data_IF_216808928891
#
_entry.id   IF_216808928891
#
_cell.length_a   1.000
_cell.length_b   1.000
_cell.length_c   1.000
_cell.angle_alpha   90.00
_cell.angle_beta   90.00
_cell.angle_gamma   90.00
#
_symmetry.space_group_name_H-M   'P 1'
#
loop_
_entity.id
_entity.type
_entity.pdbx_description
1 polymer ?
#
# COMPACT_ATOMS: atom_id res chain seq x y z
N UNK A 1 5.79 -4.13 -29.61
CA UNK A 1 6.53 -2.84 -29.76
C UNK A 1 6.42 -1.83 -28.22
N UNK A 2 5.30 -1.25 -28.17
CA UNK A 2 5.31 0.09 -27.71
C UNK A 2 5.05 -1.01 -26.17
N UNK A 3 4.35 -1.70 -26.17
CA UNK A 3 4.49 -1.60 -24.31
C UNK A 3 6.11 -2.08 -23.82
N UNK A 4 6.64 -2.64 -24.46
CA UNK A 4 8.30 -3.19 -23.92
C UNK A 4 8.78 -2.02 -24.03
N UNK A 5 8.51 -0.63 -24.60
CA UNK A 5 9.12 0.83 -24.49
C UNK A 5 8.73 1.67 -22.94
N UNK A 6 7.37 1.16 -23.04
CA UNK A 6 6.95 2.11 -22.27
C UNK A 6 7.15 1.43 -20.86
N UNK A 7 7.29 -0.28 -20.13
CA UNK A 7 8.21 -0.93 -19.45
C UNK A 7 9.84 -0.48 -19.40
N UNK A 8 9.98 -0.28 -20.45
CA UNK A 8 11.77 0.37 -20.42
C UNK A 8 11.36 1.87 -19.69
N UNK A 9 10.52 2.60 -19.93
CA UNK A 9 10.95 4.04 -19.44
C UNK A 9 10.01 4.24 -18.06
N UNK A 10 9.38 3.20 -17.86
CA UNK A 10 8.73 2.82 -16.28
C UNK A 10 9.86 2.35 -15.07
N UNK A 11 10.91 1.56 -15.47
CA UNK A 11 11.88 1.16 -14.91
C UNK A 11 12.79 2.10 -14.62
N UNK A 12 13.43 2.76 -15.88
CA UNK A 12 14.64 3.93 -15.93
C UNK A 12 14.05 4.60 -14.79
N UNK A 13 12.55 5.45 -14.51
CA UNK A 13 11.93 6.14 -13.74
C UNK A 13 12.08 5.59 -12.61
N UNK A 14 11.40 4.50 -12.44
CA UNK A 14 11.63 4.25 -10.95
C UNK A 14 13.09 3.39 -10.33
N UNK A 15 13.90 3.30 -11.33
CA UNK A 15 15.03 3.14 -10.47
C UNK A 15 15.64 4.25 -10.08
N UNK A 16 15.94 5.68 -10.85
CA UNK A 16 16.67 7.30 -10.30
C UNK A 16 15.67 7.15 -9.18
N UNK A 17 14.39 7.07 -8.97
CA UNK A 17 13.52 7.33 -7.86
C UNK A 17 14.40 6.57 -6.46
N UNK A 18 14.34 5.23 -7.11
CA UNK A 18 15.46 4.32 -6.24
C UNK A 18 16.30 4.56 -5.43
N UNK A 19 17.54 5.07 -6.34
CA UNK A 19 18.55 5.52 -6.05
C UNK A 19 18.62 6.80 -5.86
N UNK A 20 17.88 7.97 -6.16
CA UNK A 20 17.64 8.82 -4.89
C UNK A 20 17.44 8.78 -3.63
N UNK A 21 16.21 7.65 -3.49
CA UNK A 21 16.01 7.50 -1.96
C UNK A 21 17.11 6.62 -1.28
N UNK A 22 17.49 5.65 -1.77
CA UNK A 22 19.08 4.82 -1.74
C UNK A 22 20.19 5.71 -1.41
N UNK A 23 20.24 6.59 -1.97
CA UNK A 23 21.39 7.86 -1.90
C UNK A 23 21.26 8.62 -0.44
N UNK A 24 19.71 8.89 0.13
CA UNK A 24 19.44 9.43 0.84
C UNK A 24 19.46 8.58 2.62
N UNK A 25 19.91 7.73 2.37
CA UNK A 25 19.72 6.60 3.82
C UNK A 25 18.68 6.61 4.27
N UNK A 26 16.98 7.08 3.64
CA UNK A 26 16.29 6.88 4.10
C UNK A 26 15.67 5.36 4.55
N UNK A 27 15.17 5.08 5.62
CA UNK A 27 14.22 4.19 6.42
C UNK A 27 13.57 3.16 5.65
N UNK A 28 14.05 2.16 4.91
CA UNK A 28 12.78 1.53 3.82
C UNK A 28 11.09 1.67 4.66
N UNK A 29 11.38 1.53 5.80
CA UNK A 29 10.09 1.16 6.22
C UNK A 29 9.51 2.44 6.77
N UNK A 30 9.88 3.71 6.88
CA UNK A 30 9.26 4.53 6.82
C UNK A 30 8.58 4.93 5.04
N UNK A 31 9.20 4.68 3.99
CA UNK A 31 8.78 4.97 3.14
C UNK A 31 7.10 3.84 3.05
N UNK A 32 7.40 2.77 3.07
CA UNK A 32 6.37 2.31 4.02
C UNK A 32 5.46 2.90 4.08
N UNK A 33 5.73 3.32 5.50
CA UNK A 33 4.79 4.32 6.56
C UNK A 33 4.14 5.59 5.63
N UNK A 34 5.20 6.34 4.66
CA UNK A 34 4.52 6.99 3.95
C UNK A 34 2.92 6.83 2.71
N UNK A 35 3.61 5.42 2.23
CA UNK A 35 2.90 4.92 1.31
C UNK A 35 1.33 4.76 2.10
N UNK A 36 1.64 3.94 2.93
CA UNK A 36 0.25 3.77 4.21
C UNK A 36 -0.90 5.50 4.31
N UNK A 37 -0.06 6.77 4.73
CA UNK A 37 -0.49 8.35 4.68
C UNK A 37 -1.35 8.27 3.64
N UNK A 38 -0.17 8.45 1.97
CA UNK A 38 -0.71 8.12 0.66
C UNK A 38 -2.00 7.56 0.56
N UNK A 39 -2.19 6.36 1.05
CA UNK A 39 -3.49 5.50 1.03
C UNK A 39 -4.68 5.57 1.82
N UNK A 40 -4.27 6.51 2.78
CA UNK A 40 -5.22 7.16 4.03
C UNK A 40 -6.70 8.44 3.40
N UNK A 41 -5.33 8.85 2.62
CA UNK A 41 -5.57 9.96 2.18
C UNK A 41 -6.33 9.80 1.01
N UNK A 42 -6.26 9.04 0.04
CA UNK A 42 -7.17 8.27 -1.04
C UNK A 42 -8.23 7.38 -0.37
N UNK A 43 -8.41 6.87 0.79
CA UNK A 43 -9.76 6.17 1.26
C UNK A 43 -10.70 7.43 1.75
N UNK A 44 -10.16 8.57 2.34
CA UNK A 44 -10.36 10.14 2.14
C UNK A 44 -11.07 10.36 1.24
N UNK A 45 -10.66 10.57 0.14
CA UNK A 45 -11.12 11.20 -1.14
C UNK A 45 -12.19 10.25 -1.52
N UNK A 46 -12.50 8.97 -1.57
CA UNK A 46 -12.98 7.86 -2.04
C UNK A 46 -14.54 8.11 -1.04
N UNK A 47 -14.63 8.30 0.19
CA UNK A 47 -15.39 8.77 1.34
C UNK A 47 -15.91 10.08 1.06
N UNK A 48 -15.35 10.84 -0.29
CA UNK A 48 -16.14 12.42 -0.16
C UNK A 48 -16.56 11.84 -1.57
N UNK A 49 -16.24 11.07 -2.32
CA UNK A 49 -16.74 10.27 -4.14
C UNK A 49 -15.68 11.30 -4.54
N UNK A 50 -14.48 11.74 -4.61
CA UNK A 50 -13.57 12.26 -5.06
C UNK A 50 -12.73 10.90 -6.18
N UNK A 51 -13.80 10.42 -7.01
CA UNK A 51 -12.86 8.96 -6.99
C UNK A 51 -11.41 8.95 -8.13
N UNK A 52 -11.69 10.12 -8.92
CA UNK A 52 -10.63 10.83 -10.28
C UNK A 52 -9.08 10.46 -9.56
N UNK A 53 -8.99 11.55 -8.29
CA UNK A 53 -8.16 11.82 -7.46
C UNK A 53 -7.74 10.31 -6.50
N UNK A 54 -8.81 10.13 -5.92
CA UNK A 54 -8.42 9.09 -5.53
C UNK A 54 -7.80 7.55 -5.90
N UNK A 55 -8.24 7.71 -7.28
CA UNK A 55 -7.27 6.56 -8.25
C UNK A 55 -5.71 7.21 -8.53
N UNK A 56 -5.93 8.33 -8.62
CA UNK A 56 -4.09 8.85 -8.72
C UNK A 56 -3.65 8.72 -7.77
N UNK A 57 -4.15 8.81 -6.42
CA UNK A 57 -3.64 8.86 -5.02
C UNK A 57 -2.93 7.36 -4.91
N UNK A 58 -3.58 6.94 -5.26
CA UNK A 58 -3.51 5.09 -5.00
C UNK A 58 -2.84 4.54 -6.42
N UNK A 59 -2.51 5.11 -7.28
CA UNK A 59 -1.11 5.10 -8.16
C UNK A 59 -0.18 5.60 -7.66
N UNK A 60 -0.05 6.27 -7.05
CA UNK A 60 0.89 7.03 -6.00
C UNK A 60 1.74 6.33 -4.88
N UNK A 61 0.67 5.88 -4.33
CA UNK A 61 0.69 4.98 -2.93
C UNK A 61 1.81 3.75 -3.86
N UNK A 62 1.02 3.34 -4.94
CA UNK A 62 1.77 1.98 -5.46
C UNK A 62 3.09 2.23 -5.81
N UNK A 63 3.37 3.26 -6.36
CA UNK A 63 5.12 4.06 -6.57
C UNK A 63 5.77 3.61 -5.45
N UNK A 64 5.62 4.32 -4.65
CA UNK A 64 5.98 4.25 -3.24
C UNK A 64 6.50 2.82 -2.83
N UNK A 65 4.98 1.75 -2.79
CA UNK A 65 5.66 0.30 -2.28
C UNK A 65 6.14 -0.36 -3.05
N UNK A 66 6.26 -0.13 -4.33
CA UNK A 66 7.53 -0.40 -5.30
C UNK A 66 8.72 0.36 -4.98
N UNK A 67 8.81 1.05 -4.23
CA UNK A 67 10.22 1.86 -4.51
C UNK A 67 10.78 1.30 -3.22
N UNK A 68 10.20 0.77 -1.73
CA UNK A 68 10.69 0.60 -0.39
C UNK A 68 11.22 -0.82 -0.85
N UNK A 69 10.70 -1.80 -1.39
CA UNK A 69 11.54 -2.87 -1.16
C UNK A 69 12.34 -2.76 -2.32
N UNK A 70 12.68 -2.37 -3.05
CA UNK A 70 13.67 -1.76 -4.07
C UNK A 70 15.17 -1.21 -3.15
N UNK A 71 14.30 -0.31 -2.40
CA UNK A 71 15.59 0.95 -1.51
C UNK A 71 15.83 -0.12 -0.44
N UNK A 72 15.50 -1.21 -0.01
CA UNK A 72 15.77 -1.84 1.15
C UNK A 72 16.61 -3.29 0.63
N UNK A 73 16.17 -3.41 -0.46
CA UNK A 73 17.63 -4.33 -1.40
C UNK A 73 18.79 -3.99 -1.42
N UNK A 74 18.72 -2.57 -2.55
CA UNK A 74 20.01 -2.23 -2.77
C UNK A 74 20.86 -1.30 -1.80
N UNK A 75 20.02 -1.04 -0.51
CA UNK A 75 20.12 -0.33 1.01
C UNK A 75 21.29 -1.48 1.60
N UNK A 76 20.71 -2.81 1.23
CA UNK A 76 21.26 -4.39 1.89
C UNK A 76 20.18 -4.12 3.49
N UNK A 77 19.02 -3.41 3.40
CA UNK A 77 18.41 -3.63 4.77
C UNK A 77 16.92 -4.37 4.87
N UNK A 78 17.40 -5.60 4.44
CA UNK A 78 16.04 -6.46 4.17
C UNK A 78 16.00 -7.49 5.41
N UNK A 79 14.82 -6.38 6.27
CA UNK A 79 15.15 -7.39 7.61
C UNK A 79 13.20 -8.25 7.58
N UNK A 80 13.43 -9.60 8.33
CA UNK A 80 12.24 -10.47 8.46
C UNK A 80 11.16 -9.35 9.24
N UNK A 81 11.87 -8.52 10.43
CA UNK A 81 10.71 -7.24 10.58
C UNK A 81 9.93 -6.51 9.33
N UNK A 82 10.93 -5.75 8.87
CA UNK A 82 10.56 -5.05 7.36
C UNK A 82 9.84 -5.47 6.54
N UNK A 83 9.91 -6.71 6.48
CA UNK A 83 8.58 -7.63 5.87
C UNK A 83 7.59 -7.84 6.24
N UNK A 84 7.31 -8.44 7.51
CA UNK A 84 6.33 -8.29 8.29
C UNK A 84 5.77 -6.94 8.43
N UNK A 85 5.76 -5.82 8.63
CA UNK A 85 5.94 -4.43 8.68
C UNK A 85 5.10 -3.65 7.35
N UNK A 86 5.72 -4.13 6.24
CA UNK A 86 5.47 -3.91 5.05
C UNK A 86 3.62 -4.52 4.77
N UNK A 87 4.08 -6.00 5.00
CA UNK A 87 2.66 -6.77 5.03
C UNK A 87 1.79 -6.34 5.66
N UNK A 88 1.57 -5.75 7.18
CA UNK A 88 1.15 -5.47 8.01
C UNK A 88 0.21 -4.04 7.42
N UNK A 89 1.00 -3.19 6.56
CA UNK A 89 0.79 -1.97 6.31
C UNK A 89 0.07 -1.93 5.01
N UNK A 90 -0.07 -3.22 4.17
CA UNK A 90 -0.37 -3.15 3.13
C UNK A 90 -1.88 -3.44 2.96
N UNK A 91 -2.19 -4.77 4.55
CA UNK A 91 -3.19 -5.00 5.16
C UNK A 91 -4.29 -3.65 5.47
N UNK A 92 -3.32 -3.08 6.61
CA UNK A 92 -4.15 -1.26 6.57
C UNK A 92 -4.38 -0.29 5.76
N UNK A 93 -3.87 -0.40 4.87
CA UNK A 93 -3.98 0.38 3.58
C UNK A 93 -5.09 -0.11 3.07
N UNK A 94 -5.76 -1.62 2.34
CA UNK A 94 -6.70 -2.29 1.84
C UNK A 94 -7.56 -1.94 2.66
N UNK A 95 -7.90 -2.25 4.05
CA UNK A 95 -8.85 -2.17 5.02
C UNK A 95 -8.93 -0.06 5.20
N UNK A 96 -8.20 0.68 5.03
CA UNK A 96 -8.52 2.09 5.00
C UNK A 96 -8.99 2.52 3.68
N UNK A 97 -9.05 1.92 2.30
CA UNK A 97 -9.83 2.42 1.12
C UNK A 97 -11.04 1.57 1.03
N UNK A 98 -11.04 0.50 1.46
CA UNK A 98 -12.69 -0.15 1.81
C UNK A 98 -13.37 0.68 2.89
N UNK A 99 -13.09 1.26 4.13
CA UNK A 99 -13.86 2.16 4.57
C UNK A 99 -13.92 2.78 4.07
N UNK A 100 -13.04 4.12 3.42
CA UNK A 100 -13.63 4.86 2.34
C UNK A 100 -14.42 4.96 1.43
N UNK A 101 -14.62 3.58 0.80
CA UNK A 101 -15.34 3.10 -0.46
C UNK A 101 -16.91 3.11 0.22
N UNK A 102 -16.81 2.29 1.73
CA UNK A 102 -17.96 2.30 2.74
C UNK A 102 -18.66 3.16 3.04
N UNK A 103 -17.70 4.64 3.41
CA UNK A 103 -18.55 5.59 4.10
C UNK A 103 -19.30 6.03 2.81
N UNK A 104 -19.04 6.47 1.52
CA UNK A 104 -19.43 6.62 0.62
C UNK A 104 -20.82 5.54 0.05
N UNK A 105 -20.78 4.52 -0.50
CA UNK A 105 -21.84 3.72 -0.56
C UNK A 105 -22.41 3.05 0.47
N UNK A 106 -21.75 3.12 1.86
CA UNK A 106 -22.92 2.72 3.03
C UNK A 106 -23.98 3.82 3.14
N UNK A 107 -23.95 5.18 2.90
CA UNK A 107 -25.03 5.83 2.73
C UNK A 107 -26.54 4.96 1.72
N UNK A 108 -25.83 4.22 0.83
CA UNK A 108 -26.56 3.74 -0.10
C UNK A 108 -27.45 2.64 -0.16
N UNK A 109 -26.56 1.32 1.11
CA UNK A 109 -27.14 -0.04 0.67
C UNK A 109 -26.45 -0.80 2.45
N UNK A 110 -27.58 -1.16 2.85
CA UNK A 110 -27.33 -1.85 3.97
C UNK A 110 -26.36 -3.17 3.74
N UNK A 111 -26.47 -4.20 3.07
CA UNK A 111 -25.95 -4.90 2.98
C UNK A 111 -24.46 -4.56 2.53
N UNK A 112 -23.82 -3.34 2.39
CA UNK A 112 -22.49 -3.58 2.25
C UNK A 112 -21.65 -3.54 3.50
N UNK A 113 -21.84 -3.13 5.11
CA UNK A 113 -21.35 -3.59 5.89
C UNK A 113 -21.19 -4.91 6.81
N UNK A 114 -22.18 -5.65 6.18
CA UNK A 114 -22.22 -7.39 6.33
C UNK A 114 -20.96 -7.76 5.60
N UNK A 115 -20.51 -7.16 4.57
CA UNK A 115 -18.94 -7.55 3.33
C UNK A 115 -18.16 -6.97 3.97
N UNK A 116 -18.31 -5.64 5.12
CA UNK A 116 -17.00 -4.93 5.38
C UNK A 116 -16.59 -6.22 6.49
N UNK A 117 -17.24 -6.15 7.57
CA UNK A 117 -16.76 -7.29 8.75
C UNK A 117 -16.60 -8.38 8.04
N UNK A 118 -16.78 -9.41 6.97
CA UNK A 118 -16.49 -10.67 6.62
C UNK A 118 -15.16 -10.02 5.98
N UNK A 119 -14.78 -8.98 4.96
CA UNK A 119 -13.50 -8.62 5.17
C UNK A 119 -12.05 -8.02 6.07
N UNK A 120 -12.51 -8.01 7.05
CA UNK A 120 -12.12 -7.46 8.30
C UNK A 120 -11.81 -8.61 9.27
N UNK A 121 -12.94 -9.40 9.28
CA UNK A 121 -12.49 -10.99 9.87
C UNK A 121 -11.16 -11.73 9.22
N UNK A 122 -11.59 -11.86 7.92
CA UNK A 122 -10.90 -12.41 7.26
C UNK A 122 -9.14 -11.77 6.92
N UNK A 123 -8.72 -10.69 7.35
CA UNK A 123 -7.75 -9.87 7.12
C UNK A 123 -6.80 -9.89 9.06
N UNK A 124 -8.27 -10.21 10.03
CA UNK A 124 -7.66 -10.52 11.04
C UNK A 124 -7.03 -11.70 11.55
N UNK A 125 -7.64 -12.97 10.99
CA UNK A 125 -7.36 -13.98 10.77
C UNK A 125 -5.52 -14.27 10.54
N UNK A 126 -5.73 -13.73 8.90
CA UNK A 126 -4.47 -13.75 8.08
C UNK A 126 -3.23 -13.18 8.82
N UNK A 127 -3.33 -12.03 9.39
CA UNK A 127 -2.67 -11.28 10.38
C UNK A 127 -2.10 -12.41 11.58
N UNK A 128 -3.20 -12.90 12.04
CA UNK A 128 -2.89 -13.47 13.40
C UNK A 128 -1.83 -14.96 12.78
N UNK A 129 -2.26 -15.84 11.88
CA UNK A 129 -1.71 -16.58 11.41
C UNK A 129 -0.25 -16.46 10.79
N UNK A 130 0.07 -14.88 10.30
CA UNK A 130 1.39 -14.16 9.94
C UNK A 130 2.15 -14.05 11.38
N UNK A 131 1.43 -13.64 12.48
CA UNK A 131 2.25 -12.87 13.69
C UNK A 131 2.66 -14.72 14.35
N UNK A 132 1.47 -15.75 13.77
CA UNK A 132 2.33 -17.06 14.61
C UNK A 132 3.72 -17.67 13.98
N UNK A 133 3.42 -17.28 12.51
CA UNK A 133 4.72 -17.87 11.38
C UNK A 133 5.81 -17.37 11.96
N UNK A 134 5.82 -15.91 12.03
CA UNK A 134 6.86 -15.20 12.93
C UNK A 134 7.34 -15.59 14.19
N UNK A 135 6.52 -16.11 15.18
CA UNK A 135 7.24 -16.45 16.18
C UNK A 135 7.48 -17.80 16.15
N UNK A 136 7.50 -18.22 15.46
CA UNK A 136 8.27 -19.78 15.20
C UNK A 136 9.87 -19.38 14.44
#
# INVERSE_FOLDING_TARGET
MVTRKIGDTLRHVLDAIVRAFAATGINPNFLTFIGFIINCLAAYLFAYGYFRWAGATIFLAGIFDMTDGRVARLANRVTPFGGFYDSVMDRYSDLSLLIGLLIYYGRINRYFYVSLVAVGMIGSVQFWRGFQLFLH
#
